data_IF_095219200539
#
_entry.id   IF_095219200539
#
_cell.length_a   1.000
_cell.length_b   1.000
_cell.length_c   1.000
_cell.angle_alpha   90.00
_cell.angle_beta   90.00
_cell.angle_gamma   90.00
#
_symmetry.space_group_name_H-M   'P 1'
#
loop_
_entity.id
_entity.type
_entity.pdbx_description
1 polymer ?
#
# COMPACT_ATOMS: atom_id res chain seq x y z
N UNK A 1 -26.20 1.01 37.09
CA UNK A 1 -25.92 0.09 37.17
C UNK A 1 -25.27 -0.23 35.61
N UNK A 2 -24.20 -0.99 35.31
CA UNK A 2 -24.19 -1.26 34.08
C UNK A 2 -24.90 -2.80 33.76
N UNK A 3 -25.85 -2.82 32.61
CA UNK A 3 -26.46 -3.84 31.95
C UNK A 3 -25.31 -5.13 31.80
N UNK A 4 -25.12 -6.28 33.06
CA UNK A 4 -24.48 -7.02 32.32
C UNK A 4 -25.00 -7.81 31.48
N UNK A 5 -24.25 -8.34 30.64
CA UNK A 5 -24.10 -8.90 29.23
C UNK A 5 -25.06 -10.36 29.52
N UNK A 6 -26.06 -10.71 29.31
CA UNK A 6 -26.82 -12.04 29.10
C UNK A 6 -25.85 -13.40 29.33
N UNK A 7 -25.63 -14.28 30.15
CA UNK A 7 -24.86 -15.12 29.65
C UNK A 7 -24.95 -15.88 28.74
N UNK A 8 -24.14 -16.69 28.04
CA UNK A 8 -24.52 -17.46 26.85
C UNK A 8 -25.05 -19.21 27.52
N UNK A 9 -25.54 -19.53 27.01
CA UNK A 9 -26.37 -20.73 27.60
C UNK A 9 -25.57 -21.96 27.71
N UNK A 10 -24.57 -21.96 26.53
CA UNK A 10 -23.61 -23.26 26.46
C UNK A 10 -21.86 -22.70 26.28
N UNK A 11 -21.60 -21.84 27.51
CA UNK A 11 -20.51 -21.79 27.55
C UNK A 11 -19.43 -22.61 27.86
N UNK A 12 -18.64 -22.90 27.50
CA UNK A 12 -17.28 -23.76 28.32
C UNK A 12 -16.47 -23.31 29.42
N UNK A 13 -15.91 -23.32 30.41
CA UNK A 13 -15.17 -23.30 31.73
C UNK A 13 -14.34 -22.20 31.21
N UNK A 14 -13.74 -22.77 30.65
CA UNK A 14 -12.26 -21.78 29.82
C UNK A 14 -12.95 -20.65 29.02
N UNK A 15 -14.00 -20.30 28.41
CA UNK A 15 -14.96 -19.48 27.90
C UNK A 15 -15.14 -18.20 28.85
N UNK A 16 -15.82 -19.21 30.19
CA UNK A 16 -16.42 -18.19 31.11
C UNK A 16 -15.19 -17.33 31.74
N UNK A 17 -14.02 -17.91 32.10
CA UNK A 17 -13.10 -17.24 32.89
C UNK A 17 -12.71 -15.93 31.50
N UNK A 18 -12.11 -16.00 30.26
CA UNK A 18 -11.96 -15.12 29.41
C UNK A 18 -12.66 -13.75 29.43
N UNK A 19 -14.13 -14.38 29.28
CA UNK A 19 -15.03 -13.13 29.89
C UNK A 19 -15.29 -12.52 30.81
N UNK A 20 -15.16 -13.10 31.89
CA UNK A 20 -15.29 -12.49 33.43
C UNK A 20 -13.46 -11.16 33.45
N UNK A 21 -12.48 -11.65 32.63
CA UNK A 21 -11.47 -11.31 32.70
C UNK A 21 -11.55 -9.92 31.86
N UNK A 22 -12.54 -9.99 30.91
CA UNK A 22 -12.84 -9.29 30.02
C UNK A 22 -13.79 -8.35 30.63
N UNK A 23 -14.90 -8.58 31.42
CA UNK A 23 -15.56 -7.95 31.71
C UNK A 23 -15.27 -7.24 32.83
N UNK A 24 -13.87 -7.71 33.69
CA UNK A 24 -13.28 -6.68 34.61
C UNK A 24 -12.80 -5.52 34.44
N UNK A 25 -11.48 -5.97 32.82
CA UNK A 25 -10.83 -5.26 32.59
C UNK A 25 -12.37 -3.67 31.76
N UNK A 26 -13.32 -4.30 31.33
CA UNK A 26 -13.87 -3.14 30.43
C UNK A 26 -14.97 -2.23 31.51
N UNK A 27 -14.80 -3.00 32.68
CA UNK A 27 -15.51 -1.79 33.86
C UNK A 27 -14.55 -1.33 34.70
N UNK A 28 -13.78 -1.14 34.29
CA UNK A 28 -12.67 -0.18 35.13
C UNK A 28 -13.10 1.23 34.43
N UNK A 29 -13.10 1.46 33.36
CA UNK A 29 -13.57 2.94 32.83
C UNK A 29 -14.85 3.33 33.33
N UNK A 30 -15.12 4.70 33.75
CA UNK A 30 -16.53 5.28 33.94
C UNK A 30 -17.32 4.91 32.55
N UNK A 31 -18.95 4.96 32.96
CA UNK A 31 -19.48 4.82 31.94
C UNK A 31 -19.47 6.19 30.99
N UNK A 32 -19.37 7.73 31.49
CA UNK A 32 -18.92 9.07 30.56
C UNK A 32 -18.07 8.40 29.67
N UNK A 33 -16.59 7.86 30.41
CA UNK A 33 -15.53 6.84 29.18
C UNK A 33 -16.40 6.63 27.97
N UNK A 34 -16.61 5.54 28.60
CA UNK A 34 -17.26 4.83 27.54
C UNK A 34 -17.96 5.02 26.29
N UNK A 35 -18.85 6.08 26.92
CA UNK A 35 -20.02 6.86 25.79
C UNK A 35 -18.90 7.97 25.16
N UNK A 36 -18.45 8.44 25.59
CA UNK A 36 -17.44 9.60 24.75
C UNK A 36 -16.48 8.95 24.12
N UNK A 37 -16.17 7.56 24.27
CA UNK A 37 -15.58 6.56 23.43
C UNK A 37 -16.19 6.29 21.94
N UNK A 38 -17.11 5.65 22.29
CA UNK A 38 -18.21 4.99 21.87
C UNK A 38 -18.35 6.22 20.28
N UNK A 39 -18.63 7.36 20.79
CA UNK A 39 -18.79 8.65 19.96
C UNK A 39 -17.74 8.89 19.46
N UNK A 40 -16.46 8.68 19.76
CA UNK A 40 -15.22 9.70 18.77
C UNK A 40 -15.47 8.08 18.00
N UNK A 41 -15.35 6.98 17.84
CA UNK A 41 -15.27 5.81 17.11
C UNK A 41 -16.19 5.81 15.89
N UNK A 42 -17.42 6.10 16.48
CA UNK A 42 -18.71 6.29 15.41
C UNK A 42 -17.96 7.86 14.57
N UNK A 43 -17.56 8.67 15.10
CA UNK A 43 -17.42 9.84 14.26
C UNK A 43 -15.88 9.43 13.44
N UNK A 44 -14.85 8.89 14.12
CA UNK A 44 -13.74 8.49 13.39
C UNK A 44 -14.53 7.39 11.88
N UNK A 45 -15.61 6.46 12.11
CA UNK A 45 -15.96 5.73 11.25
C UNK A 45 -16.59 6.27 10.53
N UNK A 46 -17.33 7.36 10.61
CA UNK A 46 -17.58 8.51 9.28
C UNK A 46 -16.55 9.63 8.44
N UNK A 47 -15.63 9.29 9.11
CA UNK A 47 -14.75 10.31 8.86
C UNK A 47 -13.71 9.08 7.45
N UNK A 48 -13.43 7.79 7.76
CA UNK A 48 -13.06 6.57 7.06
C UNK A 48 -13.71 6.87 5.85
N UNK A 49 -15.01 6.80 6.47
CA UNK A 49 -16.34 6.72 4.85
C UNK A 49 -16.09 7.40 4.07
N UNK A 50 -15.91 8.90 4.23
CA UNK A 50 -15.67 9.82 3.47
C UNK A 50 -14.17 10.17 2.33
N UNK A 51 -12.74 9.23 3.09
CA UNK A 51 -11.98 8.95 2.84
C UNK A 51 -12.08 7.73 1.47
N UNK A 52 -13.26 6.67 1.71
CA UNK A 52 -12.80 5.68 0.69
C UNK A 52 -12.91 6.03 -0.89
N UNK A 53 -14.38 6.74 -0.71
CA UNK A 53 -14.24 7.54 -2.19
C UNK A 53 -12.53 7.99 -3.29
N UNK A 54 -12.26 8.58 -2.40
CA UNK A 54 -11.00 8.94 -2.86
C UNK A 54 -10.07 8.22 -3.10
N UNK A 55 -10.07 7.06 -2.45
CA UNK A 55 -9.20 5.52 -2.31
C UNK A 55 -9.22 4.55 -3.82
N UNK A 56 -11.10 4.93 -3.77
CA UNK A 56 -11.50 4.31 -5.17
C UNK A 56 -11.02 5.43 -6.16
N UNK A 57 -11.33 6.79 -6.32
CA UNK A 57 -10.77 7.28 -7.41
C UNK A 57 -9.74 6.43 -7.86
N UNK A 58 -8.44 7.03 -6.64
CA UNK A 58 -7.23 6.85 -6.99
C UNK A 58 -6.70 5.39 -7.17
N UNK A 59 -7.37 4.54 -6.98
CA UNK A 59 -7.42 3.10 -7.55
C UNK A 59 -7.91 3.04 -8.76
N UNK A 60 -8.90 3.99 -9.63
CA UNK A 60 -9.17 4.06 -10.66
C UNK A 60 -8.43 4.71 -11.50
N UNK A 61 -7.42 5.58 -11.04
CA UNK A 61 -6.84 6.59 -11.59
C UNK A 61 -5.53 5.56 -12.30
N UNK A 62 -5.34 4.88 -10.79
CA UNK A 62 -3.86 3.98 -11.58
C UNK A 62 -4.05 2.98 -12.37
N UNK A 63 -5.29 2.50 -12.02
CA UNK A 63 -6.10 1.35 -13.15
C UNK A 63 -5.93 1.47 -14.86
N UNK A 64 -6.20 3.17 -14.80
CA UNK A 64 -5.84 3.80 -16.20
C UNK A 64 -4.39 4.04 -16.48
N UNK A 65 -3.38 4.11 -15.61
CA UNK A 65 -2.26 4.36 -16.04
C UNK A 65 -1.18 2.96 -16.46
N UNK A 66 -2.27 1.90 -15.92
CA UNK A 66 -1.63 0.54 -16.41
C UNK A 66 -1.38 0.43 -17.90
N UNK A 67 -2.07 0.79 -18.79
CA UNK A 67 -2.12 0.65 -20.10
C UNK A 67 -1.34 1.71 -20.88
N UNK A 68 -0.68 2.95 -20.46
CA UNK A 68 0.06 4.06 -20.65
C UNK A 68 1.57 3.45 -20.48
N UNK A 69 1.63 2.98 -19.15
CA UNK A 69 2.59 2.28 -19.06
C UNK A 69 2.74 0.96 -19.96
N UNK A 70 2.17 0.34 -20.10
CA UNK A 70 2.45 -1.04 -20.68
C UNK A 70 2.66 -0.65 -22.70
N UNK A 71 2.17 0.71 -23.15
CA UNK A 71 2.23 1.09 -24.33
C UNK A 71 3.94 1.55 -24.15
N UNK A 72 4.52 2.64 -22.98
CA UNK A 72 5.56 3.34 -23.02
C UNK A 72 6.56 1.90 -23.09
N UNK A 73 6.36 1.13 -21.83
CA UNK A 73 7.39 -0.31 -22.75
C UNK A 73 7.48 -1.36 -23.44
N UNK A 74 6.62 -1.38 -24.10
CA UNK A 74 6.54 -1.83 -25.94
C UNK A 74 7.47 -0.59 -26.70
N UNK A 75 6.87 0.91 -26.21
CA UNK A 75 8.26 2.02 -27.24
C UNK A 75 9.50 1.85 -26.80
N UNK A 76 9.70 1.36 -25.51
CA UNK A 76 11.16 1.19 -24.78
C UNK A 76 11.70 0.20 -25.26
N UNK A 77 11.03 -1.14 -25.84
CA UNK A 77 11.90 -1.98 -26.23
C UNK A 77 11.71 -2.11 -27.50
N UNK A 78 10.83 -1.04 -28.39
CA UNK A 78 11.50 -1.11 -29.97
C UNK A 78 12.73 -0.01 -30.03
N UNK A 79 12.54 0.73 -29.01
CA UNK A 79 14.15 1.80 -29.10
C UNK A 79 15.58 1.29 -28.79
N UNK A 80 14.93 0.16 -27.81
CA UNK A 80 15.77 -0.65 -27.87
C UNK A 80 16.19 -1.37 -28.37
N UNK A 81 15.93 -1.94 -29.38
CA UNK A 81 16.15 -3.04 -30.28
C UNK A 81 16.72 -2.14 -31.87
N UNK A 82 16.30 -1.12 -31.24
CA UNK A 82 16.58 -0.20 -33.04
C UNK A 82 17.38 1.01 -32.28
N UNK A 83 17.98 0.82 -30.77
CA UNK A 83 19.08 2.16 -30.03
C UNK A 83 19.62 2.37 -31.28
N UNK A 84 19.49 3.64 -31.69
CA UNK A 84 20.74 4.69 -32.03
C UNK A 84 21.45 4.55 -30.68
N UNK A 85 22.69 5.10 -31.10
CA UNK A 85 23.73 5.39 -29.63
C UNK A 85 23.74 6.83 -29.97
N UNK A 86 23.34 8.06 -29.42
CA UNK A 86 23.18 9.23 -29.39
C UNK A 86 24.53 9.62 -28.53
N UNK A 87 25.46 10.53 -28.75
CA UNK A 87 26.68 10.99 -27.58
C UNK A 87 25.94 11.15 -26.21
N UNK A 88 25.19 11.88 -26.31
CA UNK A 88 24.17 12.35 -24.89
C UNK A 88 23.93 11.10 -24.08
N UNK A 89 23.99 10.23 -24.37
CA UNK A 89 23.39 8.47 -23.53
C UNK A 89 24.05 7.23 -23.53
N UNK A 90 26.00 8.15 -23.47
CA UNK A 90 26.80 7.32 -23.49
C UNK A 90 27.70 7.65 -22.44
N UNK A 91 27.69 6.75 -21.66
CA UNK A 91 28.87 6.67 -20.11
C UNK A 91 30.02 5.94 -20.37
N UNK A 92 30.93 7.05 -20.46
CA UNK A 92 32.24 6.33 -20.26
C UNK A 92 32.71 5.34 -18.63
N UNK A 93 32.56 4.32 -19.11
CA UNK A 93 32.95 3.65 -17.53
C UNK A 93 34.73 2.80 -17.86
N UNK A 94 35.79 3.16 -17.18
CA UNK A 94 37.22 3.06 -17.18
C UNK A 94 37.68 2.10 -18.26
N UNK A 95 36.94 0.96 -18.61
CA UNK A 95 37.23 -0.11 -19.66
C UNK A 95 36.12 0.07 -20.76
N UNK A 96 35.39 0.47 -20.79
CA UNK A 96 34.47 0.35 -21.77
C UNK A 96 33.07 1.79 -21.72
N UNK A 97 32.60 1.61 -22.84
CA UNK A 97 31.23 3.18 -23.14
C UNK A 97 30.09 1.89 -22.99
N UNK A 98 29.03 3.01 -22.13
CA UNK A 98 28.03 1.81 -21.37
C UNK A 98 26.97 2.94 -22.35
N UNK A 99 25.61 2.59 -23.10
CA UNK A 99 24.56 3.29 -23.46
C UNK A 99 23.71 3.33 -22.12
N UNK A 100 23.14 4.44 -21.28
CA UNK A 100 22.06 4.65 -20.54
C UNK A 100 20.81 3.89 -21.02
N UNK A 101 20.15 3.52 -22.21
CA UNK A 101 19.02 3.35 -22.87
C UNK A 101 18.75 1.81 -22.85
N UNK A 102 20.23 1.17 -23.38
CA UNK A 102 19.51 -0.27 -23.81
C UNK A 102 20.94 -1.10 -22.86
N UNK A 103 21.71 -0.40 -22.23
CA UNK A 103 22.85 -1.20 -21.18
C UNK A 103 23.53 -2.00 -21.92
N UNK A 104 23.73 -1.58 -23.35
CA UNK A 104 24.52 -2.67 -24.11
C UNK A 104 26.29 -1.81 -23.90
N UNK A 105 27.08 -2.78 -24.10
CA UNK A 105 28.82 -2.25 -23.45
C UNK A 105 29.14 -2.10 -25.29
N UNK A 106 29.52 -1.06 -25.73
CA UNK A 106 30.12 -0.90 -26.81
C UNK A 106 31.59 -0.55 -26.54
N UNK A 107 32.32 -1.19 -27.54
CA UNK A 107 33.78 -1.47 -27.53
C UNK A 107 34.08 -0.50 -28.68
N UNK A 108 35.63 0.61 -27.85
CA UNK A 108 35.84 1.68 -29.21
C UNK A 108 36.65 0.98 -29.74
N UNK A 109 36.43 1.22 -31.35
CA UNK A 109 36.61 0.78 -32.29
C UNK A 109 38.24 1.27 -32.31
N UNK A 110 39.05 -0.01 -32.73
CA UNK A 110 40.79 0.54 -32.45
C UNK A 110 40.50 1.20 -33.98
N UNK A 111 41.39 2.30 -33.46
CA UNK A 111 42.26 3.18 -34.93
C UNK A 111 43.25 2.61 -35.35
N UNK A 112 43.23 2.04 -36.60
CA UNK A 112 44.56 1.66 -37.32
C UNK A 112 45.72 2.51 -37.48
#
# INVERSE_FOLDING_TARGET
MPRQRRKPKNEAPEQAKVRQQLEKVANHAPRSDKTSWNRKNENMGKLLKKIYPFEQSILGIRKRMIPIYDDIAVLREEMVRTCVHPYDLLVHKEDHIVCKFCNSKISIPKTK
#
